data_IF_963122622956
#
_entry.id   IF_963122622956
#
_cell.length_a   1.000
_cell.length_b   1.000
_cell.length_c   1.000
_cell.angle_alpha   90.00
_cell.angle_beta   90.00
_cell.angle_gamma   90.00
#
_symmetry.space_group_name_H-M   'P 1'
#
loop_
_entity.id
_entity.type
_entity.pdbx_description
1 polymer ?
#
# COMPACT_ATOMS: atom_id res chain seq x y z
N UNK A 1 -14.48 26.22 2.65
CA UNK A 1 -14.85 24.58 2.67
C UNK A 1 -13.24 24.39 3.32
N UNK A 2 -13.29 23.56 4.67
CA UNK A 2 -11.84 23.27 4.29
C UNK A 2 -11.67 21.74 4.22
N UNK A 3 -11.12 20.96 3.26
CA UNK A 3 -10.86 19.76 2.67
C UNK A 3 -11.23 19.00 3.98
N UNK A 4 -12.06 17.96 3.92
CA UNK A 4 -11.92 17.01 5.14
C UNK A 4 -10.84 16.50 5.03
N UNK A 5 -10.56 15.71 5.99
CA UNK A 5 -9.01 15.23 6.58
C UNK A 5 -9.21 13.68 6.19
N UNK A 6 -8.15 13.51 5.33
CA UNK A 6 -8.05 12.22 4.77
C UNK A 6 -7.95 11.23 6.49
N UNK A 7 -9.01 10.36 6.42
CA UNK A 7 -9.13 9.38 7.17
C UNK A 7 -8.20 8.26 6.91
N UNK A 8 -6.79 7.89 7.88
CA UNK A 8 -5.83 6.58 8.05
C UNK A 8 -6.94 5.47 8.37
N UNK A 9 -6.32 4.52 8.29
CA UNK A 9 -6.83 3.31 8.30
C UNK A 9 -5.43 2.64 8.26
N UNK A 10 -5.81 1.37 9.55
CA UNK A 10 -5.08 0.46 10.06
C UNK A 10 -5.97 -1.06 9.66
N UNK A 11 -4.78 -1.85 9.20
CA UNK A 11 -5.05 -3.07 9.06
C UNK A 11 -3.55 -4.03 9.82
N UNK A 12 -4.22 -5.29 10.87
CA UNK A 12 -3.12 -5.89 11.03
C UNK A 12 -3.62 -7.10 10.58
N UNK A 13 -3.12 -8.06 10.03
CA UNK A 13 -3.23 -9.59 10.01
C UNK A 13 -1.75 -10.34 10.77
N UNK A 14 -2.06 -11.46 10.11
CA UNK A 14 -1.13 -12.74 10.22
C UNK A 14 -1.15 -14.04 9.21
N UNK A 15 -0.48 -14.43 8.68
CA UNK A 15 -0.70 -15.48 7.76
C UNK A 15 -1.07 -17.37 8.56
N UNK A 16 -0.94 -17.10 9.44
CA UNK A 16 -0.59 -18.37 10.57
C UNK A 16 -2.05 -17.94 11.68
N UNK A 17 -2.52 -19.80 12.04
CA UNK A 17 -2.98 -19.40 13.19
C UNK A 17 -1.89 -20.29 14.17
N UNK A 18 -1.74 -19.75 15.68
CA UNK A 18 -0.78 -20.39 16.77
C UNK A 18 -1.28 -21.48 17.48
N UNK A 19 0.15 -22.27 16.96
CA UNK A 19 -0.38 -23.52 17.97
C UNK A 19 -0.92 -24.77 16.73
N UNK A 20 -1.36 -24.13 15.68
CA UNK A 20 -1.28 -25.11 14.36
C UNK A 20 -0.58 -25.82 13.45
N UNK A 21 -0.86 -26.88 13.27
CA UNK A 21 0.44 -27.28 12.15
C UNK A 21 0.04 -26.60 10.58
N UNK A 22 1.09 -26.48 10.22
CA UNK A 22 1.08 -25.82 8.60
C UNK A 22 2.23 -26.38 8.24
N UNK A 23 2.13 -25.88 6.75
CA UNK A 23 2.98 -26.36 5.67
C UNK A 23 2.94 -25.50 4.65
N UNK A 24 4.46 -24.64 4.37
CA UNK A 24 5.07 -24.17 3.18
C UNK A 24 6.36 -24.49 2.50
N UNK A 25 6.23 -24.68 1.14
CA UNK A 25 6.96 -25.47 0.32
C UNK A 25 8.56 -24.30 0.57
N UNK A 26 9.68 -24.71 -0.11
CA UNK A 26 10.48 -23.98 -0.43
C UNK A 26 10.38 -22.96 -1.44
N UNK A 27 11.08 -21.48 -0.91
CA UNK A 27 10.78 -20.26 -1.59
C UNK A 27 9.17 -19.74 -1.61
N UNK A 28 8.35 -20.02 -0.17
CA UNK A 28 7.27 -19.28 0.21
C UNK A 28 7.48 -19.81 2.06
N UNK A 29 7.05 -18.37 2.63
CA UNK A 29 6.86 -17.60 3.20
C UNK A 29 5.92 -18.54 4.20
N UNK A 30 6.91 -19.20 5.19
CA UNK A 30 6.62 -19.75 6.79
C UNK A 30 4.98 -19.12 7.43
N UNK A 31 5.55 -17.21 7.87
CA UNK A 31 5.22 -16.74 8.21
C UNK A 31 4.96 -15.28 7.42
N UNK A 32 3.80 -14.78 7.48
CA UNK A 32 3.35 -12.98 7.31
C UNK A 32 3.35 -12.24 8.61
N UNK A 33 3.36 -11.23 9.06
CA UNK A 33 3.17 -10.15 9.77
C UNK A 33 2.97 -8.84 8.86
N UNK A 34 1.67 -8.50 9.35
CA UNK A 34 1.34 -7.46 8.47
C UNK A 34 0.90 -6.20 8.82
N UNK A 35 1.17 -4.90 9.18
CA UNK A 35 0.73 -4.12 10.02
C UNK A 35 0.41 -2.48 8.94
N UNK A 36 -0.40 -2.42 8.78
CA UNK A 36 -0.44 -1.25 7.35
C UNK A 36 -1.44 -0.46 7.51
N UNK A 37 -0.78 0.71 7.36
CA UNK A 37 -1.51 2.20 7.78
C UNK A 37 -1.52 2.66 6.32
N UNK A 38 -2.82 3.10 6.08
CA UNK A 38 -3.18 3.42 4.80
C UNK A 38 -4.34 4.41 4.49
N UNK A 39 -4.67 5.22 3.37
CA UNK A 39 -5.99 5.48 2.74
C UNK A 39 -6.32 5.41 1.93
N UNK A 40 -7.64 5.44 1.41
CA UNK A 40 -8.16 5.35 0.39
C UNK A 40 -7.65 6.54 -0.92
N UNK A 41 -7.39 6.29 -1.55
CA UNK A 41 -7.26 7.17 -2.69
C UNK A 41 -7.81 6.94 -4.50
N UNK A 42 -7.86 7.89 -4.98
CA UNK A 42 -8.48 7.19 -6.45
C UNK A 42 -6.92 7.75 -7.26
N UNK A 43 -6.59 6.44 -8.03
CA UNK A 43 -5.29 6.41 -8.88
C UNK A 43 -5.82 6.42 -10.71
N UNK A 44 -5.15 7.72 -10.88
CA UNK A 44 -4.56 7.74 -12.27
C UNK A 44 -4.29 6.35 -12.87
N UNK A 45 -4.91 5.48 -13.84
CA UNK A 45 -4.29 3.92 -14.45
C UNK A 45 -4.05 4.50 -15.37
N UNK A 46 -4.15 5.22 -16.40
CA UNK A 46 -3.21 6.17 -17.33
C UNK A 46 -3.01 7.25 -17.35
N UNK A 47 -1.84 7.81 -18.75
CA UNK A 47 -1.60 9.22 -18.87
C UNK A 47 -2.48 9.49 -19.16
N UNK A 48 -2.91 11.59 -18.95
CA UNK A 48 -3.87 11.84 -19.49
C UNK A 48 -3.36 13.73 -19.40
N UNK A 49 -3.33 14.32 -20.77
CA UNK A 49 -3.17 15.56 -20.46
C UNK A 49 -4.70 16.68 -20.47
N UNK A 50 -4.61 16.66 -19.49
CA UNK A 50 -5.76 18.09 -19.31
C UNK A 50 -5.76 19.20 -20.52
N UNK A 51 -6.99 19.43 -21.26
CA UNK A 51 -7.26 20.25 -22.57
C UNK A 51 -6.46 21.58 -21.89
N UNK A 52 -5.90 22.47 -22.79
CA UNK A 52 -5.39 23.31 -22.31
C UNK A 52 -6.44 24.31 -22.42
N UNK A 53 -6.27 25.38 -21.59
CA UNK A 53 -7.24 26.54 -21.20
C UNK A 53 -6.67 28.01 -21.74
N UNK A 54 -7.14 29.02 -22.64
CA UNK A 54 -6.77 30.02 -22.29
C UNK A 54 -5.80 30.77 -21.29
N UNK A 55 -4.43 31.00 -21.34
CA UNK A 55 -4.38 31.95 -20.35
C UNK A 55 -3.42 30.77 -19.55
N UNK A 56 -3.71 29.49 -19.18
CA UNK A 56 -3.19 28.65 -18.51
C UNK A 56 -2.78 27.54 -18.78
N UNK A 57 -1.13 27.09 -18.15
CA UNK A 57 -1.19 25.61 -18.46
C UNK A 57 -1.24 24.19 -17.49
N UNK A 58 -1.79 23.06 -18.06
CA UNK A 58 -1.84 21.88 -16.94
C UNK A 58 -0.95 21.26 -17.44
N UNK A 59 -0.54 20.65 -15.93
CA UNK A 59 0.20 19.68 -16.16
C UNK A 59 -0.26 18.07 -16.53
N UNK A 60 0.47 17.00 -17.26
CA UNK A 60 0.06 15.90 -17.83
C UNK A 60 -0.12 14.99 -16.26
N UNK A 61 -1.63 14.47 -16.12
CA UNK A 61 -1.75 13.49 -15.22
C UNK A 61 -1.22 12.10 -15.30
N UNK A 62 -0.20 11.74 -14.73
CA UNK A 62 0.24 10.65 -15.36
C UNK A 62 0.25 9.54 -14.43
N UNK A 63 -0.19 8.02 -15.54
CA UNK A 63 -0.52 6.92 -14.72
C UNK A 63 0.16 6.96 -13.00
N UNK A 64 -0.53 6.38 -11.69
CA UNK A 64 -0.27 6.58 -10.34
C UNK A 64 0.15 7.35 -10.01
N UNK A 65 -0.83 8.55 -10.52
CA UNK A 65 -1.20 10.25 -9.86
C UNK A 65 -2.43 9.47 -8.75
N UNK A 66 -2.19 10.10 -7.72
CA UNK A 66 -2.93 10.36 -7.03
C UNK A 66 -3.72 11.14 -6.42
N UNK A 67 -5.09 10.65 -5.97
CA UNK A 67 -5.86 12.02 -6.01
C UNK A 67 -6.82 11.73 -4.64
N UNK A 68 -7.35 12.34 -3.54
CA UNK A 68 -8.00 12.51 -2.72
C UNK A 68 -9.07 13.52 -2.43
N UNK A 69 -10.09 12.76 -1.79
CA UNK A 69 -11.67 13.93 -2.01
C UNK A 69 -11.25 15.29 -1.33
N UNK A 70 -11.84 16.27 -1.89
CA UNK A 70 -11.80 17.75 -1.33
C UNK A 70 -13.03 18.21 -1.06
N UNK A 71 -14.21 17.51 -1.66
CA UNK A 71 -15.16 18.08 -1.32
C UNK A 71 -16.83 17.27 -2.78
N UNK A 72 -18.05 18.20 -2.32
CA UNK A 72 -18.82 17.55 -2.72
C UNK A 72 -19.45 18.70 -3.86
N UNK A 73 -19.85 18.80 -4.54
CA UNK A 73 -20.40 19.53 -5.51
C UNK A 73 -21.70 20.16 -5.70
N UNK A 74 -22.43 20.81 -5.43
CA UNK A 74 -24.13 20.59 -5.29
C UNK A 74 -24.90 19.45 -6.08
N UNK A 75 -24.45 19.16 -7.15
CA UNK A 75 -25.27 18.49 -8.11
C UNK A 75 -24.55 16.92 -7.37
N UNK A 76 -24.14 16.82 -6.71
CA UNK A 76 -23.69 15.35 -6.24
C UNK A 76 -21.99 15.14 -6.40
N UNK A 77 -21.77 15.73 -7.57
CA UNK A 77 -20.15 15.25 -7.87
C UNK A 77 -19.11 15.66 -6.90
N UNK A 78 -18.26 14.36 -7.10
CA UNK A 78 -17.09 14.90 -6.46
C UNK A 78 -16.07 15.76 -6.83
N UNK A 79 -15.31 16.74 -5.90
CA UNK A 79 -13.83 17.05 -6.24
C UNK A 79 -12.85 16.53 -5.31
N UNK A 80 -11.74 16.10 -6.13
CA UNK A 80 -10.69 15.49 -5.79
C UNK A 80 -9.43 16.08 -5.97
N UNK A 81 -8.59 16.33 -5.49
CA UNK A 81 -7.48 17.44 -5.26
C UNK A 81 -6.24 15.59 -5.45
N UNK A 82 -5.66 16.86 -5.71
CA UNK A 82 -3.62 15.90 -6.22
C UNK A 82 -2.76 17.04 -5.72
N UNK A 83 -1.73 16.89 -4.81
CA UNK A 83 -0.91 17.87 -4.49
C UNK A 83 0.19 18.05 -5.91
N UNK A 84 0.00 17.00 -6.83
CA UNK A 84 1.08 17.26 -8.07
C UNK A 84 0.34 17.79 -9.20
N UNK A 85 -1.21 18.39 -9.08
CA UNK A 85 -1.54 18.62 -10.14
C UNK A 85 -2.23 20.49 -9.85
N UNK A 86 -0.65 20.90 -10.23
CA UNK A 86 -0.84 22.52 -10.16
C UNK A 86 -0.36 22.87 -11.49
N UNK A 87 -1.78 23.62 -11.70
CA UNK A 87 -1.41 24.36 -13.21
C UNK A 87 -0.50 25.42 -12.96
N UNK A 88 -0.16 26.52 -14.36
CA UNK A 88 0.76 27.35 -14.42
C UNK A 88 -0.34 28.21 -15.05
N UNK A 89 -0.28 29.71 -15.09
CA UNK A 89 -0.18 30.74 -15.38
C UNK A 89 0.59 30.56 -17.31
N UNK A 90 -0.24 31.50 -18.54
CA UNK A 90 1.15 31.27 -19.75
C UNK A 90 2.44 32.26 -19.15
N UNK A 91 2.54 32.89 -17.88
CA UNK A 91 3.71 33.18 -17.79
C UNK A 91 4.76 32.23 -16.69
N UNK A 92 4.22 30.87 -16.71
CA UNK A 92 4.60 29.88 -16.12
C UNK A 92 4.76 29.84 -14.79
N UNK A 93 4.19 31.02 -13.95
CA UNK A 93 3.62 30.73 -12.23
C UNK A 93 2.48 29.88 -12.23
N UNK A 94 2.97 29.47 -10.93
CA UNK A 94 1.37 28.90 -10.17
C UNK A 94 0.55 29.48 -10.22
N UNK A 95 -0.92 28.59 -10.22
CA UNK A 95 -2.13 29.37 -9.95
C UNK A 95 -2.12 29.84 -8.98
N UNK A 96 -2.98 30.38 -8.00
CA UNK A 96 -2.78 31.10 -6.41
C UNK A 96 -4.25 30.10 -5.72
N UNK A 97 -4.50 29.48 -6.48
CA UNK A 97 -5.57 28.36 -5.79
C UNK A 97 -5.07 26.95 -6.16
N UNK A 98 -5.84 26.25 -5.35
CA UNK A 98 -6.07 24.86 -5.51
C UNK A 98 -6.70 24.23 -6.96
N UNK A 99 -6.48 23.08 -7.49
CA UNK A 99 -7.02 22.37 -8.58
C UNK A 99 -7.65 21.18 -8.04
N UNK A 100 -8.43 20.71 -8.31
CA UNK A 100 -9.61 19.81 -8.60
C UNK A 100 -9.67 19.02 -10.04
N UNK A 101 -9.88 17.59 -9.70
CA UNK A 101 -10.35 17.07 -10.99
C UNK A 101 -12.37 16.69 -10.64
N UNK A 102 -13.06 16.55 -11.21
CA UNK A 102 -14.23 16.37 -11.07
C UNK A 102 -14.86 15.19 -11.66
N UNK A 103 -15.22 14.52 -10.62
CA UNK A 103 -15.66 12.84 -10.82
C UNK A 103 -17.47 12.56 -10.73
N UNK A 104 -18.11 12.35 -11.63
CA UNK A 104 -19.74 12.35 -11.13
C UNK A 104 -19.53 10.81 -10.21
N UNK A 105 -21.01 10.66 -10.37
CA UNK A 105 -21.52 9.66 -8.66
C UNK A 105 -21.44 8.16 -9.72
N UNK A 106 -20.84 7.70 -11.16
CA UNK A 106 -20.41 6.79 -11.21
C UNK A 106 -18.55 6.19 -10.64
N UNK A 107 -18.22 7.51 -10.64
CA UNK A 107 -16.83 7.31 -10.53
C UNK A 107 -15.55 7.79 -11.59
N UNK A 108 -16.47 8.17 -12.87
CA UNK A 108 -15.52 9.06 -13.86
C UNK A 108 -15.22 10.48 -13.77
N UNK A 109 -14.16 10.24 -14.16
CA UNK A 109 -13.27 11.30 -14.32
C UNK A 109 -13.68 12.71 -15.79
N UNK A 110 -14.38 13.44 -15.66
CA UNK A 110 -15.13 14.35 -16.73
C UNK A 110 -14.60 15.75 -16.44
N UNK A 111 -13.58 15.95 -16.09
CA UNK A 111 -13.78 17.49 -15.87
C UNK A 111 -13.05 17.83 -14.91
N UNK A 112 -12.23 19.19 -14.82
CA UNK A 112 -11.76 20.12 -13.71
C UNK A 112 -12.11 21.70 -12.62
N UNK A 113 -11.87 21.90 -11.97
CA UNK A 113 -12.54 22.70 -11.49
C UNK A 113 -11.38 23.66 -10.60
N UNK A 114 -11.47 25.11 -10.25
CA UNK A 114 -10.66 25.52 -8.95
C UNK A 114 -11.60 24.72 -7.91
N UNK A 115 -10.77 24.55 -7.00
CA UNK A 115 -11.49 23.53 -5.59
C UNK A 115 -12.87 24.20 -4.86
N UNK A 116 -12.05 25.05 -4.52
CA UNK A 116 -12.87 26.48 -4.17
C UNK A 116 -14.36 27.39 -4.33
N UNK A 117 -14.32 27.11 -5.97
CA UNK A 117 -14.94 27.88 -6.72
C UNK A 117 -16.45 27.35 -6.90
N UNK A 118 -16.05 25.58 -7.09
CA UNK A 118 -17.60 24.83 -7.48
C UNK A 118 -17.88 25.36 -9.13
N UNK A 119 -16.78 25.65 -10.16
CA UNK A 119 -17.30 25.77 -11.23
C UNK A 119 -16.28 24.56 -12.18
N UNK A 120 -16.77 23.66 -13.02
CA UNK A 120 -16.25 22.54 -13.67
C UNK A 120 -16.56 22.97 -15.18
N UNK A 121 -15.00 22.93 -15.26
CA UNK A 121 -14.59 22.93 -17.04
C UNK A 121 -14.61 21.69 -17.24
N UNK A 122 -15.26 21.10 -18.11
CA UNK A 122 -15.51 19.89 -18.62
C UNK A 122 -14.66 19.58 -19.79
N UNK A 123 -13.61 17.93 -20.29
CA UNK A 123 -13.41 17.80 -20.78
C UNK A 123 -14.01 16.87 -21.75
N UNK A 124 -12.85 17.29 -23.34
CA UNK A 124 -13.40 17.18 -24.68
C UNK A 124 -12.00 16.72 -25.48
N UNK A 125 -11.75 14.95 -25.18
CA UNK A 125 -12.52 14.31 -24.90
C UNK A 125 -12.49 14.12 -23.51
N UNK A 126 -12.81 13.25 -22.77
CA UNK A 126 -12.79 12.81 -21.41
C UNK A 126 -12.05 11.43 -21.50
N UNK A 127 -11.39 11.28 -20.18
CA UNK A 127 -10.77 9.67 -20.19
C UNK A 127 -11.87 9.10 -20.02
N UNK A 128 -11.87 7.71 -20.18
CA UNK A 128 -12.55 6.25 -20.08
C UNK A 128 -11.67 5.52 -19.04
N UNK A 129 -12.69 4.91 -17.93
CA UNK A 129 -11.32 3.90 -17.02
C UNK A 129 -10.44 5.22 -16.28
N UNK A 130 -10.59 6.36 -15.48
CA UNK A 130 -9.34 7.13 -15.82
C UNK A 130 -8.78 6.65 -14.44
N UNK A 131 -10.29 6.29 -13.22
CA UNK A 131 -9.23 6.33 -11.97
C UNK A 131 -9.55 4.84 -11.47
N UNK A 132 -8.35 4.70 -10.50
CA UNK A 132 -9.10 3.19 -9.76
C UNK A 132 -9.06 3.75 -8.34
N UNK A 133 -9.74 3.31 -7.26
CA UNK A 133 -10.08 3.34 -6.15
C UNK A 133 -8.94 2.40 -5.20
N UNK A 134 -7.52 2.83 -4.96
CA UNK A 134 -7.03 1.55 -4.41
C UNK A 134 -6.45 2.03 -2.80
N UNK A 135 -5.73 1.33 -1.83
CA UNK A 135 -5.37 1.88 -0.83
C UNK A 135 -3.87 2.15 -1.05
N UNK A 136 -3.42 3.65 -0.79
CA UNK A 136 -2.45 4.80 -0.62
C UNK A 136 -1.57 3.80 0.62
N UNK A 137 -0.64 3.31 0.79
CA UNK A 137 0.30 2.78 1.99
C UNK A 137 0.84 4.13 2.83
N UNK A 138 0.36 4.21 4.07
CA UNK A 138 1.79 5.29 4.74
C UNK A 138 3.08 4.70 4.84
N UNK A 139 3.88 5.63 5.29
CA UNK A 139 5.41 5.39 6.39
C UNK A 139 4.57 5.20 7.64
N UNK A 140 5.34 4.14 8.34
CA UNK A 140 4.98 3.49 9.54
C UNK A 140 4.19 1.80 9.12
N UNK A 141 3.85 1.98 7.76
CA UNK A 141 3.27 0.64 7.31
C UNK A 141 4.54 -0.39 7.79
N UNK A 142 4.66 -1.72 7.87
CA UNK A 142 5.70 -2.76 7.87
C UNK A 142 4.73 -4.36 7.42
N UNK A 143 5.53 -4.78 6.49
CA UNK A 143 5.51 -6.27 6.68
C UNK A 143 6.65 -6.93 6.36
N UNK A 144 6.56 -8.15 7.59
CA UNK A 144 7.47 -8.99 8.00
C UNK A 144 7.33 -10.14 7.64
N UNK A 145 8.46 -11.03 6.91
CA UNK A 145 8.06 -12.89 6.49
C UNK A 145 9.28 -13.36 6.87
N UNK A 146 9.21 -13.96 7.29
CA UNK A 146 9.78 -15.83 7.58
C UNK A 146 9.50 -16.36 6.20
N UNK A 147 11.17 -16.48 5.35
CA UNK A 147 10.69 -17.50 4.15
C UNK A 147 11.41 -18.59 3.91
N UNK A 148 11.00 -19.87 3.96
CA UNK A 148 11.57 -21.36 4.03
C UNK A 148 12.65 -21.35 2.51
N UNK A 149 13.74 -21.49 2.65
CA UNK A 149 14.73 -21.39 2.04
C UNK A 149 15.11 -22.72 1.40
N UNK A 150 14.73 -23.87 2.26
CA UNK A 150 15.02 -25.43 2.18
C UNK A 150 15.85 -26.13 3.47
N UNK A 151 16.07 -27.12 3.28
CA UNK A 151 16.93 -27.61 4.23
C UNK A 151 18.31 -28.56 3.40
N UNK A 152 19.74 -28.71 3.80
CA UNK A 152 20.79 -29.28 3.63
C UNK A 152 21.61 -30.31 4.30
N UNK A 153 21.45 -31.26 4.64
CA UNK A 153 21.74 -32.41 5.87
C UNK A 153 20.86 -31.25 7.28
N UNK A 154 21.24 -31.53 7.88
CA UNK A 154 20.46 -31.51 8.87
C UNK A 154 20.25 -29.64 9.35
N UNK A 155 20.23 -28.68 8.28
CA UNK A 155 20.35 -27.56 8.39
C UNK A 155 19.32 -26.79 7.33
N UNK A 156 18.85 -26.19 8.04
CA UNK A 156 17.59 -25.53 7.48
C UNK A 156 17.65 -23.96 6.99
N UNK A 157 17.56 -23.37 5.78
CA UNK A 157 17.87 -22.24 5.61
C UNK A 157 16.41 -21.48 5.67
N UNK A 158 16.51 -20.24 6.21
CA UNK A 158 15.39 -19.35 6.34
C UNK A 158 15.50 -17.68 6.26
N UNK A 159 14.85 -16.90 4.81
CA UNK A 159 15.18 -15.93 4.88
C UNK A 159 13.99 -14.98 5.86
N UNK A 160 14.78 -14.05 6.91
CA UNK A 160 13.78 -12.88 6.93
C UNK A 160 14.29 -12.04 6.09
N UNK A 161 12.72 -11.21 5.83
CA UNK A 161 12.12 -10.19 5.04
C UNK A 161 11.11 -9.51 6.05
N UNK A 162 12.04 -7.73 5.94
CA UNK A 162 11.50 -7.02 6.33
C UNK A 162 11.02 -5.19 5.22
N UNK A 163 9.55 -4.98 4.92
CA UNK A 163 9.35 -4.02 4.06
C UNK A 163 8.60 -2.89 4.72
N UNK A 164 8.44 -1.57 4.38
CA UNK A 164 7.54 -0.32 4.42
C UNK A 164 6.33 -0.81 3.50
N UNK A 165 5.04 -2.08 4.50
CA UNK A 165 3.85 -2.33 3.67
C UNK A 165 4.27 -3.23 2.57
N UNK A 166 3.41 -3.12 1.55
CA UNK A 166 3.10 -3.87 0.17
C UNK A 166 4.51 -3.63 -0.62
N UNK A 167 5.13 -2.29 -0.26
CA UNK A 167 6.33 -1.62 -1.51
C UNK A 167 7.47 -2.91 -0.96
N UNK A 168 7.67 -3.34 -2.24
CA UNK A 168 8.97 -4.25 -2.42
C UNK A 168 10.57 -3.16 -2.97
N UNK A 169 10.12 -2.22 -2.42
CA UNK A 169 10.95 -1.27 -2.64
C UNK A 169 12.38 -0.98 -1.39
N UNK A 170 13.44 -1.77 -1.06
CA UNK A 170 14.05 -1.81 0.14
C UNK A 170 13.62 -2.53 1.29
N UNK A 171 13.08 -3.95 0.65
CA UNK A 171 13.52 -4.61 2.18
C UNK A 171 14.53 -4.74 2.77
N UNK A 172 14.99 -4.73 4.27
CA UNK A 172 15.89 -5.61 4.85
C UNK A 172 15.52 -6.95 5.04
N UNK A 173 16.66 -7.67 4.66
CA UNK A 173 16.75 -9.21 4.41
C UNK A 173 17.87 -9.84 5.07
N UNK A 174 17.59 -10.68 5.93
CA UNK A 174 18.73 -11.80 6.72
C UNK A 174 18.50 -13.04 6.39
N UNK A 175 19.54 -13.44 5.83
CA UNK A 175 19.64 -15.11 5.98
C UNK A 175 19.56 -15.98 6.96
N UNK A 176 18.74 -16.81 7.54
CA UNK A 176 19.20 -17.49 8.91
C UNK A 176 19.79 -18.91 8.40
N UNK A 177 20.35 -19.49 9.34
CA UNK A 177 20.10 -21.12 9.22
C UNK A 177 20.49 -21.80 10.62
N UNK A 178 19.43 -23.07 10.58
CA UNK A 178 18.92 -23.30 12.10
C UNK A 178 19.40 -25.24 11.67
N UNK A 179 20.20 -25.65 12.65
CA UNK A 179 20.62 -26.91 12.87
C UNK A 179 19.49 -28.06 13.38
N UNK A 180 18.97 -28.39 12.68
CA UNK A 180 17.60 -29.30 13.47
C UNK A 180 18.23 -30.42 14.03
N UNK A 181 19.01 -30.76 13.89
CA UNK A 181 20.55 -31.75 15.22
C UNK A 181 20.43 -31.09 16.68
N UNK A 182 20.01 -30.22 16.56
CA UNK A 182 20.37 -29.17 18.16
C UNK A 182 18.98 -28.69 18.48
N UNK A 183 18.20 -28.39 17.77
CA UNK A 183 17.00 -27.95 18.17
C UNK A 183 15.95 -27.91 16.96
N UNK A 184 14.85 -28.57 17.12
CA UNK A 184 13.74 -28.18 16.21
C UNK A 184 13.02 -27.76 16.39
N UNK A 185 13.51 -26.44 17.37
CA UNK A 185 12.78 -25.25 17.55
C UNK A 185 13.78 -24.05 16.94
N UNK A 186 13.11 -23.01 15.86
CA UNK A 186 13.77 -21.98 15.33
C UNK A 186 13.25 -20.60 16.08
N UNK A 187 14.22 -19.97 16.71
CA UNK A 187 13.65 -18.75 17.54
C UNK A 187 14.50 -17.62 16.64
N UNK A 188 13.66 -16.56 16.15
CA UNK A 188 13.82 -15.13 15.69
C UNK A 188 13.69 -14.51 16.39
N UNK A 189 13.82 -13.14 16.91
CA UNK A 189 13.34 -12.34 17.71
C UNK A 189 12.06 -12.99 18.41
N UNK A 190 11.26 -12.29 18.91
CA UNK A 190 10.12 -12.95 19.56
C UNK A 190 9.48 -14.03 19.24
N UNK A 191 9.63 -14.84 18.13
CA UNK A 191 9.32 -15.82 17.09
C UNK A 191 9.77 -16.78 17.71
N UNK A 192 8.77 -18.08 18.28
CA UNK A 192 8.98 -19.08 18.22
C UNK A 192 7.95 -20.09 17.33
N UNK A 193 8.93 -20.87 16.36
CA UNK A 193 8.19 -21.80 15.47
C UNK A 193 9.12 -23.30 16.30
N UNK A 194 7.96 -24.39 16.01
CA UNK A 194 8.32 -25.85 16.33
C UNK A 194 8.43 -26.70 14.68
N UNK A 195 9.68 -27.27 14.68
CA UNK A 195 9.65 -27.42 13.46
C UNK A 195 8.97 -29.52 13.28
N UNK A 196 8.07 -29.50 12.78
CA UNK A 196 8.06 -31.40 12.80
C UNK A 196 8.28 -31.64 11.78
N UNK A 197 8.62 -31.27 10.41
CA UNK A 197 9.10 -32.25 9.41
C UNK A 197 10.17 -31.27 8.38
N UNK A 198 11.06 -31.12 8.32
CA UNK A 198 11.78 -30.44 7.08
C UNK A 198 12.81 -31.25 5.87
N UNK A 199 12.09 -30.76 4.72
CA UNK A 199 13.02 -31.37 3.79
C UNK A 199 13.21 -30.06 2.60
N UNK A 200 13.57 -30.89 1.43
CA UNK A 200 14.67 -29.72 0.71
C UNK A 200 13.31 -29.06 -0.20
N UNK A 201 12.30 -29.75 -0.06
CA UNK A 201 11.14 -29.12 -1.15
C UNK A 201 10.17 -28.59 -0.06
N UNK A 202 9.60 -28.77 1.12
CA UNK A 202 8.69 -27.94 1.84
C UNK A 202 9.22 -28.47 3.82
N UNK A 203 8.37 -27.43 4.39
CA UNK A 203 8.55 -27.34 6.22
C UNK A 203 6.89 -27.53 6.20
N UNK A 204 6.92 -28.65 7.22
CA UNK A 204 5.83 -28.35 8.68
C UNK A 204 6.16 -28.02 9.75
N UNK A 205 5.42 -26.91 10.12
CA UNK A 205 5.91 -26.33 11.62
C UNK A 205 4.51 -25.91 12.07
N UNK A 206 4.41 -25.61 13.70
CA UNK A 206 3.44 -25.01 14.13
C UNK A 206 4.66 -23.68 14.82
N UNK A 207 3.68 -22.66 14.60
CA UNK A 207 4.00 -20.85 15.25
C UNK A 207 3.56 -21.14 16.62
N UNK A 208 4.66 -21.10 17.56
CA UNK A 208 4.23 -20.90 18.83
C UNK A 208 3.70 -19.35 19.55
N UNK A 209 4.87 -18.05 18.81
CA UNK A 209 4.83 -16.75 18.85
C UNK A 209 4.94 -16.13 17.96
N UNK A 210 4.67 -15.35 17.36
CA UNK A 210 5.01 -14.42 16.84
C UNK A 210 6.07 -13.05 16.45
N UNK A 211 6.61 -12.47 15.54
CA UNK A 211 7.58 -11.96 16.01
C UNK A 211 7.57 -10.32 16.32
N UNK A 212 6.49 -9.72 16.36
CA UNK A 212 5.91 -9.18 17.52
C UNK A 212 5.23 -9.48 18.64
N UNK A 213 5.33 -8.79 19.68
CA UNK A 213 4.59 -9.03 21.12
C UNK A 213 3.35 -8.20 20.78
N UNK A 214 2.17 -9.25 20.41
CA UNK A 214 1.00 -8.40 20.41
C UNK A 214 0.39 -7.53 21.80
N UNK A 215 0.34 -8.44 22.94
CA UNK A 215 -0.11 -7.88 24.13
C UNK A 215 0.75 -6.74 24.48
N UNK A 216 1.67 -6.27 23.97
CA UNK A 216 2.21 -4.72 24.27
C UNK A 216 1.52 -3.84 23.51
N UNK A 217 0.71 -3.90 21.95
CA UNK A 217 0.46 -2.80 21.27
C UNK A 217 -1.68 -2.69 21.75
N UNK A 218 -2.14 -3.56 22.56
CA UNK A 218 -3.35 -3.90 23.27
C UNK A 218 -3.21 -2.70 24.54
N UNK A 219 -2.12 -2.71 24.92
CA UNK A 219 -1.57 -1.14 26.28
C UNK A 219 -2.15 0.03 26.77
N UNK A 220 -1.89 0.51 25.17
CA UNK A 220 -1.58 2.03 25.01
C UNK A 220 -3.00 2.63 24.18
#
# INVERSE_FOLDING_TARGET
>A
SSAPAQKTLRQSSVSYAAGLEQTSNTGEAMVVEEDLLYYMAAVATSDYQIPPQLGSAYPLISAGMEFVPYGTLKNGDTLLRSERLKPRTSRGEPVPWEYCITVDASGEAYGDAACGLGITRRWDPKPENFLETKPVYKEGSSRKELIYGGMSGETIKVAYRESAGKSSAQAFQQDLAYDLSQSRTIRFRNMEIEVREATSNHIRFIVRSGIEDRDYKNKR
#
